data_IF_247409040853
#
_entry.id   IF_247409040853
#
_cell.length_a   1.000
_cell.length_b   1.000
_cell.length_c   1.000
_cell.angle_alpha   90.00
_cell.angle_beta   90.00
_cell.angle_gamma   90.00
#
_symmetry.space_group_name_H-M   'P 1'
#
loop_
_entity.id
_entity.type
_entity.pdbx_description
1 polymer ?
#
# COMPACT_ATOMS: atom_id res chain seq x y z
N UNK A 1 12.03 15.45 -32.85
CA UNK A 1 11.62 13.79 -33.81
C UNK A 1 11.36 13.23 -32.52
N UNK A 2 11.79 13.26 -31.06
CA UNK A 2 11.29 12.76 -29.79
C UNK A 2 9.91 12.78 -28.65
N UNK A 3 9.32 14.31 -29.35
CA UNK A 3 8.09 14.69 -28.54
C UNK A 3 7.17 13.83 -29.29
N UNK A 4 7.39 13.72 -30.81
CA UNK A 4 6.09 13.59 -31.98
C UNK A 4 5.95 11.57 -31.35
N UNK A 5 7.44 10.90 -31.03
CA UNK A 5 7.29 9.51 -30.42
C UNK A 5 6.42 9.52 -29.14
N UNK A 6 6.46 10.47 -28.12
CA UNK A 6 5.84 10.32 -26.91
C UNK A 6 4.28 10.65 -27.04
N UNK A 7 3.80 11.27 -27.85
CA UNK A 7 2.42 11.73 -28.77
C UNK A 7 1.90 10.22 -29.15
N UNK A 8 2.65 9.43 -29.91
CA UNK A 8 2.41 7.94 -30.79
C UNK A 8 1.97 7.32 -29.69
N UNK A 9 2.58 7.16 -28.51
CA UNK A 9 2.75 6.26 -27.24
C UNK A 9 1.41 6.37 -26.62
N UNK A 10 0.81 7.71 -26.32
CA UNK A 10 -0.33 7.58 -25.91
C UNK A 10 -1.67 7.31 -26.33
N UNK A 11 -1.25 7.61 -28.03
CA UNK A 11 -2.72 8.10 -28.26
C UNK A 11 -3.06 6.10 -28.49
N UNK A 12 -1.65 5.43 -28.45
CA UNK A 12 -2.15 4.11 -28.82
C UNK A 12 -1.96 2.92 -27.53
N UNK A 13 -2.10 4.00 -25.96
CA UNK A 13 -2.43 3.38 -24.84
C UNK A 13 -3.79 3.15 -24.90
N UNK A 14 -5.05 1.97 -25.28
CA UNK A 14 -6.08 1.34 -24.83
C UNK A 14 -6.55 1.70 -23.10
N UNK A 15 -6.44 2.70 -22.89
CA UNK A 15 -6.58 3.32 -21.65
C UNK A 15 -8.14 3.13 -21.38
N UNK A 16 -8.80 2.20 -20.82
CA UNK A 16 -10.09 1.84 -20.16
C UNK A 16 -10.52 3.03 -19.27
N UNK A 17 -11.50 3.69 -20.00
CA UNK A 17 -12.68 4.64 -19.61
C UNK A 17 -13.93 4.63 -19.19
N UNK A 18 -14.24 4.93 -17.86
CA UNK A 18 -12.98 5.40 -16.73
C UNK A 18 -11.60 4.71 -16.28
N UNK A 19 -10.87 5.41 -16.17
CA UNK A 19 -9.45 4.78 -15.58
C UNK A 19 -9.39 4.04 -14.50
N UNK A 20 -8.76 2.50 -14.55
CA UNK A 20 -9.09 1.94 -13.55
C UNK A 20 -9.30 2.48 -11.97
N UNK A 21 -8.39 3.37 -11.81
CA UNK A 21 -8.65 4.04 -10.12
C UNK A 21 -9.85 4.71 -10.30
N UNK A 22 -10.76 5.54 -11.13
CA UNK A 22 -12.20 5.81 -11.12
C UNK A 22 -12.96 5.13 -11.15
N UNK A 23 -12.78 3.80 -11.49
CA UNK A 23 -13.61 2.49 -11.05
C UNK A 23 -13.62 2.15 -9.88
N UNK A 24 -13.09 2.29 -8.97
CA UNK A 24 -12.85 1.95 -7.68
C UNK A 24 -13.11 3.20 -6.89
N UNK A 25 -14.27 3.09 -5.85
CA UNK A 25 -14.33 4.15 -4.81
C UNK A 25 -13.16 3.51 -3.42
N UNK A 26 -12.28 3.52 -2.99
CA UNK A 26 -11.24 3.40 -2.13
C UNK A 26 -11.59 4.34 -1.19
N UNK A 27 -12.02 3.90 0.01
CA UNK A 27 -12.22 4.83 1.13
C UNK A 27 -10.75 4.88 1.69
N UNK A 28 -9.90 6.03 1.44
CA UNK A 28 -8.51 6.31 2.10
C UNK A 28 -8.70 6.76 3.62
N UNK A 29 -8.55 6.42 4.49
CA UNK A 29 -8.87 7.11 5.99
C UNK A 29 -7.32 7.70 6.35
N UNK A 30 -6.79 8.87 6.37
CA UNK A 30 -5.42 9.86 6.31
C UNK A 30 -5.80 10.77 8.01
N UNK A 31 -6.67 10.34 9.14
CA UNK A 31 -6.78 11.21 10.25
C UNK A 31 -6.11 10.73 11.16
N UNK A 32 -5.25 9.93 11.08
CA UNK A 32 -4.02 9.85 11.86
C UNK A 32 -3.26 10.41 11.80
N UNK A 33 -2.70 11.07 10.49
CA UNK A 33 -2.07 11.71 9.99
C UNK A 33 -2.03 13.65 10.59
N UNK A 34 -3.36 13.58 11.23
CA UNK A 34 -3.56 14.99 11.53
C UNK A 34 -2.62 14.96 13.48
N UNK A 35 -2.45 14.15 13.93
CA UNK A 35 -1.73 13.54 15.29
C UNK A 35 -0.33 13.76 15.14
N UNK A 36 -0.09 14.58 15.52
CA UNK A 36 1.71 14.93 15.66
C UNK A 36 3.07 14.14 16.64
N UNK A 37 3.49 13.83 15.69
CA UNK A 37 4.17 12.59 16.34
C UNK A 37 5.07 13.18 17.71
N UNK A 38 5.61 13.99 17.34
CA UNK A 38 6.49 14.78 18.49
C UNK A 38 5.82 14.53 19.91
N UNK A 39 4.42 15.27 19.58
CA UNK A 39 3.81 15.34 20.84
C UNK A 39 2.35 14.96 21.32
N UNK A 40 2.13 13.27 20.68
CA UNK A 40 1.47 12.65 20.66
C UNK A 40 1.82 11.35 21.52
N UNK A 41 1.69 10.88 22.37
CA UNK A 41 1.94 10.00 22.98
C UNK A 41 1.77 9.11 21.88
N UNK A 42 2.46 7.17 22.38
CA UNK A 42 2.50 6.06 21.69
C UNK A 42 0.84 5.63 22.03
N UNK A 43 0.36 5.87 23.44
CA UNK A 43 -1.51 5.52 23.55
C UNK A 43 -2.20 5.91 22.81
N UNK A 44 -1.67 7.13 22.71
CA UNK A 44 -2.70 7.88 21.82
C UNK A 44 -2.89 7.88 20.62
N UNK A 45 -2.05 7.27 19.85
CA UNK A 45 -1.90 6.63 18.91
C UNK A 45 -2.49 5.66 18.56
N UNK A 46 -2.18 4.41 19.49
CA UNK A 46 -2.71 3.26 19.91
C UNK A 46 -4.62 3.26 19.86
N UNK A 47 -4.68 4.44 20.76
CA UNK A 47 -6.15 4.56 21.08
C UNK A 47 -6.99 4.67 20.01
N UNK A 48 -6.37 5.75 19.07
CA UNK A 48 -6.91 6.33 17.85
C UNK A 48 -6.96 5.04 16.81
N UNK A 49 -5.99 4.47 16.57
CA UNK A 49 -5.81 3.15 15.72
C UNK A 49 -6.95 2.34 15.75
N UNK A 50 -7.43 1.56 17.57
CA UNK A 50 -8.13 0.83 17.51
C UNK A 50 -9.53 1.17 17.49
N UNK A 51 -10.03 2.82 17.95
CA UNK A 51 -10.83 3.30 17.38
C UNK A 51 -11.73 3.34 15.55
N UNK A 52 -10.80 3.24 15.02
CA UNK A 52 -10.79 3.16 13.55
C UNK A 52 -10.87 1.82 13.32
N UNK A 53 -10.23 0.76 13.76
CA UNK A 53 -10.13 -0.36 13.67
C UNK A 53 -11.60 -1.14 13.80
N UNK A 54 -12.16 -0.36 15.33
CA UNK A 54 -13.43 -0.90 15.30
C UNK A 54 -14.66 -0.77 14.42
N UNK A 55 -14.32 0.31 13.82
CA UNK A 55 -15.49 0.68 12.56
C UNK A 55 -15.66 -0.67 11.81
N UNK A 56 -14.56 -1.13 11.46
CA UNK A 56 -14.19 -2.43 10.63
C UNK A 56 -14.09 -3.92 11.23
N UNK A 57 -14.60 -3.79 12.22
CA UNK A 57 -15.02 -5.06 13.14
C UNK A 57 -15.66 -6.66 11.72
N UNK A 58 -15.91 -6.61 11.06
CA UNK A 58 -16.59 -7.70 10.14
C UNK A 58 -15.53 -7.75 9.08
N UNK A 59 -14.29 -6.80 8.86
CA UNK A 59 -13.27 -7.13 8.20
C UNK A 59 -12.15 -7.34 8.72
N UNK A 60 -11.54 -7.89 7.75
CA UNK A 60 -9.76 -8.56 7.57
C UNK A 60 -8.89 -7.42 7.88
N UNK A 61 -8.12 -7.61 8.83
CA UNK A 61 -6.71 -6.60 8.70
C UNK A 61 -5.56 -7.04 8.11
N UNK A 62 -5.40 -6.31 7.19
CA UNK A 62 -3.89 -6.68 6.79
C UNK A 62 -2.91 -5.27 6.57
N UNK A 63 -1.68 -5.62 7.25
CA UNK A 63 -0.78 -4.32 7.15
C UNK A 63 0.46 -4.26 6.69
N UNK A 64 0.62 -3.35 5.76
CA UNK A 64 2.00 -3.18 4.88
C UNK A 64 2.81 -2.61 5.20
N UNK A 65 3.91 -2.96 4.74
CA UNK A 65 4.94 -2.09 5.36
C UNK A 65 6.12 -2.02 3.98
N UNK A 66 6.88 -0.89 3.73
CA UNK A 66 8.23 -1.03 2.86
C UNK A 66 8.94 -0.56 3.70
N UNK A 67 10.10 -1.03 3.32
CA UNK A 67 11.33 -0.02 4.18
C UNK A 67 12.97 -0.15 3.33
N UNK A 68 14.12 0.72 3.36
CA UNK A 68 14.55 1.01 2.74
C UNK A 68 15.96 1.22 3.73
N UNK A 69 16.94 0.73 3.72
CA UNK A 69 18.21 0.93 4.29
C UNK A 69 19.53 1.04 3.34
N UNK A 70 20.37 2.07 3.36
CA UNK A 70 21.20 2.23 2.12
C UNK A 70 20.19 2.23 0.76
N UNK A 71 21.06 1.23 0.10
CA UNK A 71 21.01 0.37 -1.19
C UNK A 71 19.49 -0.70 -1.32
N UNK A 72 19.57 -1.30 0.19
CA UNK A 72 18.98 -2.62 0.75
C UNK A 72 16.97 -2.22 0.64
N UNK A 73 16.38 -2.55 -0.38
CA UNK A 73 14.91 -2.28 -0.05
C UNK A 73 14.02 -3.57 -0.01
N UNK A 74 13.46 -3.64 1.11
CA UNK A 74 12.43 -4.92 1.35
C UNK A 74 10.95 -4.24 1.60
N UNK A 75 10.01 -5.34 1.14
CA UNK A 75 8.32 -5.17 1.30
C UNK A 75 7.69 -6.09 2.07
N UNK A 76 6.91 -6.01 3.18
CA UNK A 76 6.02 -6.77 3.83
C UNK A 76 4.70 -6.59 3.74
N UNK A 77 3.48 -7.90 3.82
CA UNK A 77 2.62 -8.21 3.94
C UNK A 77 2.01 -8.56 5.64
N UNK A 78 1.84 -8.11 6.42
CA UNK A 78 1.73 -8.58 8.02
C UNK A 78 -0.25 -9.25 8.20
N UNK A 79 -0.74 -10.78 7.68
CA UNK A 79 -1.54 -10.90 8.23
C UNK A 79 -2.22 -11.34 9.32
N UNK A 80 -2.12 -10.62 10.66
CA UNK A 80 -2.71 -10.93 11.93
C UNK A 80 -3.22 -11.70 12.22
N UNK A 81 -4.79 -12.30 11.30
CA UNK A 81 -5.55 -13.04 11.73
C UNK A 81 -4.72 -14.49 11.12
N UNK A 82 -4.24 -14.41 10.15
CA UNK A 82 -3.33 -15.78 9.51
C UNK A 82 -1.91 -15.58 9.13
N UNK A 83 -0.87 -15.65 10.18
CA UNK A 83 0.37 -15.24 10.27
C UNK A 83 1.15 -16.04 9.39
N UNK A 84 0.80 -16.99 9.34
CA UNK A 84 1.14 -18.02 8.00
C UNK A 84 1.41 -17.62 6.22
N UNK A 85 0.50 -17.23 6.16
CA UNK A 85 0.03 -16.27 4.86
C UNK A 85 1.10 -14.93 4.97
N UNK A 86 1.19 -14.36 6.10
CA UNK A 86 2.17 -13.23 5.50
C UNK A 86 3.04 -13.29 4.99
N UNK A 87 3.70 -12.33 3.99
CA UNK A 87 4.85 -12.32 2.73
C UNK A 87 5.79 -10.99 3.00
N UNK A 88 7.07 -11.60 3.10
CA UNK A 88 8.21 -10.26 2.62
C UNK A 88 9.00 -10.66 1.55
N UNK A 89 9.13 -9.71 0.82
CA UNK A 89 10.30 -9.51 -0.49
C UNK A 89 11.18 -9.01 -0.62
N UNK A 90 12.28 -9.14 -1.11
CA UNK A 90 13.78 -8.13 -0.88
C UNK A 90 12.92 -7.38 -2.78
N UNK A 91 13.50 -6.16 -3.11
CA UNK A 91 13.43 -5.83 -4.18
C UNK A 91 14.79 -5.89 -4.65
N UNK A 92 15.05 -5.23 -6.06
CA UNK A 92 16.18 -4.89 -6.49
C UNK A 92 17.17 -3.57 -5.45
N UNK A 93 18.55 -3.89 -5.94
CA UNK A 93 19.19 -2.72 -4.89
C UNK A 93 19.18 -1.26 -5.89
N UNK A 94 19.25 -0.10 -5.25
CA UNK A 94 19.05 1.01 -5.53
C UNK A 94 17.37 1.22 -5.90
N UNK A 95 16.34 0.80 -5.09
CA UNK A 95 14.62 0.39 -5.73
C UNK A 95 14.32 1.61 -4.56
N UNK A 96 13.27 2.52 -5.04
CA UNK A 96 12.77 3.49 -4.43
C UNK A 96 12.33 2.77 -2.45
N UNK A 97 11.94 3.64 -1.68
CA UNK A 97 10.85 3.70 -0.60
C UNK A 97 9.39 3.06 -1.09
N UNK A 98 9.04 4.23 -2.14
CA UNK A 98 7.81 4.43 -2.77
C UNK A 98 7.75 2.79 -3.49
N UNK A 99 8.65 2.26 -4.10
CA UNK A 99 8.85 0.77 -4.99
C UNK A 99 8.15 -0.25 -3.90
N UNK A 100 9.08 -0.53 -2.40
CA UNK A 100 8.62 -1.09 -1.19
C UNK A 100 7.37 -1.03 -0.99
N UNK A 101 6.95 0.09 -0.93
CA UNK A 101 5.24 0.58 -0.29
C UNK A 101 4.12 -0.28 -1.39
N UNK A 102 4.33 -0.10 -2.75
CA UNK A 102 3.39 -0.41 -3.78
C UNK A 102 3.75 -1.88 -3.81
N UNK A 103 4.89 -2.82 -3.50
CA UNK A 103 4.94 -4.40 -3.67
C UNK A 103 4.82 -4.74 -2.61
N UNK A 104 4.64 -4.19 -1.36
CA UNK A 104 3.91 -4.34 -0.11
C UNK A 104 2.69 -4.66 -0.21
N UNK A 105 1.59 -3.81 -1.07
CA UNK A 105 -0.12 -3.54 -1.30
C UNK A 105 0.35 -4.81 -2.13
N UNK A 106 1.25 -5.24 -3.37
CA UNK A 106 0.72 -6.10 -4.35
C UNK A 106 0.71 -7.32 -3.83
N UNK A 107 1.71 -7.68 -2.93
CA UNK A 107 1.93 -9.24 -1.85
C UNK A 107 0.42 -9.14 -1.28
N UNK A 108 0.04 -7.95 -0.67
CA UNK A 108 -1.31 -8.54 0.52
C UNK A 108 -2.40 -8.73 -0.81
N UNK A 109 -2.56 -8.03 -1.78
CA UNK A 109 -3.37 -8.14 -3.08
C UNK A 109 -3.23 -9.62 -3.69
N UNK A 110 -2.16 -9.98 -3.69
CA UNK A 110 -2.01 -11.34 -4.40
C UNK A 110 -2.95 -12.58 -3.17
N UNK A 111 -1.92 -12.25 -2.13
CA UNK A 111 -2.38 -13.14 -1.34
C UNK A 111 -3.97 -13.40 -0.91
N UNK A 112 -4.55 -12.43 -0.64
CA UNK A 112 -6.12 -12.20 -0.84
C UNK A 112 -7.15 -13.18 -1.91
N UNK A 113 -6.54 -12.60 -2.98
CA UNK A 113 -6.76 -13.03 -3.72
C UNK A 113 -6.95 -15.35 -4.25
N UNK A 114 -6.31 -15.48 -3.65
CA UNK A 114 -5.87 -17.12 -3.66
C UNK A 114 -7.20 -17.31 -2.25
N UNK A 115 -7.55 -16.71 -1.25
CA UNK A 115 -8.73 -17.24 -0.91
C UNK A 115 -9.72 -17.23 -1.26
N UNK A 116 -10.43 -16.69 -2.76
CA UNK A 116 -11.32 -16.92 -3.39
C UNK A 116 -11.09 -17.10 -4.45
#
# INVERSE_FOLDING_TARGET
>A
MLYLKLLNIIDNLNVQCPPPWEEHNINVNISLTKLNKENTSEVAYQKEFFRIKEKFSNHYAVFTDGSKLEEKVAAAAYFPEHPDRSKATLLRDGESVFSAEQEAIALALTEIKKTH
#
